data_IF_606243954645
#
_entry.id   IF_606243954645
#
_cell.length_a   1.000
_cell.length_b   1.000
_cell.length_c   1.000
_cell.angle_alpha   90.00
_cell.angle_beta   90.00
_cell.angle_gamma   90.00
#
_symmetry.space_group_name_H-M   'P 1'
#
loop_
_entity.id
_entity.type
_entity.pdbx_description
1 polymer ?
#
# COMPACT_ATOMS: atom_id res chain seq x y z
N UNK A 1 -52.65 39.87 13.25
CA UNK A 1 -50.93 40.19 12.66
C UNK A 1 -49.99 39.42 13.93
N UNK A 2 -50.77 39.78 15.38
CA UNK A 2 -49.51 38.78 16.39
C UNK A 2 -49.54 37.52 15.94
N UNK A 3 -50.86 36.77 15.79
CA UNK A 3 -50.70 35.40 15.69
C UNK A 3 -50.04 34.65 14.46
N UNK A 4 -49.74 35.85 13.07
CA UNK A 4 -48.37 35.17 11.70
C UNK A 4 -47.61 35.02 12.37
N UNK A 5 -47.41 36.42 12.97
CA UNK A 5 -45.96 36.26 13.34
C UNK A 5 -45.01 35.12 14.05
N UNK A 6 -45.96 34.59 14.45
CA UNK A 6 -45.41 33.28 15.50
C UNK A 6 -45.44 32.23 15.01
N UNK A 7 -46.21 32.15 13.66
CA UNK A 7 -46.38 30.71 13.06
C UNK A 7 -44.60 30.96 11.67
N UNK A 8 -44.60 32.10 11.63
CA UNK A 8 -43.57 32.20 11.01
C UNK A 8 -42.17 32.17 11.51
N UNK A 9 -42.33 32.30 12.95
CA UNK A 9 -41.43 31.83 14.09
C UNK A 9 -40.81 30.65 13.75
N UNK A 10 -41.82 29.53 14.31
CA UNK A 10 -41.51 28.69 14.40
C UNK A 10 -41.80 27.71 13.21
N UNK A 11 -41.71 28.26 12.10
CA UNK A 11 -41.90 27.70 10.81
C UNK A 11 -40.37 27.89 10.21
N UNK A 12 -39.26 29.00 10.80
CA UNK A 12 -38.02 29.20 10.40
C UNK A 12 -37.17 28.43 11.78
N UNK A 13 -37.76 27.96 12.94
CA UNK A 13 -37.08 27.11 13.85
C UNK A 13 -37.05 25.98 13.38
N UNK A 14 -37.88 25.18 12.64
CA UNK A 14 -37.89 23.73 12.37
C UNK A 14 -36.85 23.43 10.80
N UNK A 15 -36.77 24.39 10.20
CA UNK A 15 -35.83 24.59 9.37
C UNK A 15 -34.22 24.64 9.64
N UNK A 16 -33.60 25.39 10.65
CA UNK A 16 -32.92 25.16 11.20
C UNK A 16 -32.07 23.74 12.17
N UNK A 17 -32.98 23.41 12.13
CA UNK A 17 -32.83 21.49 12.98
C UNK A 17 -32.58 20.89 11.61
N UNK A 18 -33.09 20.91 10.62
CA UNK A 18 -32.36 19.70 9.49
C UNK A 18 -30.92 20.24 9.20
N UNK A 19 -30.27 20.99 8.98
CA UNK A 19 -29.10 21.35 8.61
C UNK A 19 -28.21 20.27 9.39
N UNK A 20 -28.36 19.70 10.67
CA UNK A 20 -27.33 18.33 11.29
C UNK A 20 -27.54 17.70 9.94
N UNK A 21 -26.75 17.41 8.74
CA UNK A 21 -26.51 16.34 8.38
C UNK A 21 -25.62 15.18 9.70
N UNK A 22 -25.98 13.95 9.22
CA UNK A 22 -24.64 12.91 10.65
C UNK A 22 -23.48 13.43 10.30
N UNK A 23 -22.17 13.42 11.56
CA UNK A 23 -20.92 13.75 10.48
C UNK A 23 -20.09 13.02 9.66
N UNK A 24 -20.53 12.97 8.35
CA UNK A 24 -19.66 12.20 7.65
C UNK A 24 -17.91 13.17 7.83
N UNK A 25 -17.70 14.07 8.43
CA UNK A 25 -16.55 14.45 8.63
C UNK A 25 -15.80 13.31 9.74
N UNK A 26 -16.34 12.71 10.06
CA UNK A 26 -15.84 11.38 10.26
C UNK A 26 -15.93 10.29 10.40
N UNK A 27 -15.80 10.25 9.08
CA UNK A 27 -15.82 9.06 7.76
C UNK A 27 -14.37 8.77 7.26
N UNK A 28 -13.54 7.71 7.19
CA UNK A 28 -12.32 7.60 6.10
C UNK A 28 -12.44 6.29 5.29
N UNK A 29 -12.25 6.07 4.28
CA UNK A 29 -12.60 5.17 3.59
C UNK A 29 -10.65 4.56 2.88
N UNK A 30 -10.27 3.63 3.63
CA UNK A 30 -8.72 2.96 3.13
C UNK A 30 -8.98 1.79 2.54
N UNK A 31 -7.93 1.82 1.20
CA UNK A 31 -7.88 0.64 0.26
C UNK A 31 -6.38 0.17 0.77
N UNK A 32 -6.87 -1.64 1.33
CA UNK A 32 -5.46 -2.29 1.39
C UNK A 32 -5.21 -3.77 0.94
N UNK A 33 -4.40 -4.00 0.85
CA UNK A 33 -4.63 -5.94 0.30
C UNK A 33 -4.96 -6.73 1.31
N UNK A 34 -5.47 -7.74 0.88
CA UNK A 34 -6.25 -8.86 1.85
C UNK A 34 -5.13 -9.19 2.25
N UNK A 35 -5.08 -10.40 3.49
CA UNK A 35 -3.85 -11.20 4.48
C UNK A 35 -3.27 -10.37 5.58
N UNK A 36 -2.12 -10.92 5.43
CA UNK A 36 -1.50 -10.02 7.10
C UNK A 36 -1.98 -8.54 7.70
N UNK A 37 -2.43 -7.47 6.74
CA UNK A 37 -2.80 -6.75 6.34
C UNK A 37 -3.89 -6.07 7.37
N UNK A 38 -4.82 -7.50 6.98
CA UNK A 38 -6.57 -6.85 7.74
C UNK A 38 -6.33 -7.58 9.25
N UNK A 39 -5.54 -7.88 9.45
CA UNK A 39 -4.97 -8.45 11.07
C UNK A 39 -4.55 -6.91 11.52
N UNK A 40 -3.81 -6.50 10.92
CA UNK A 40 -3.49 -4.95 11.87
C UNK A 40 -4.43 -4.07 11.55
N UNK A 41 -4.90 -3.78 10.40
CA UNK A 41 -6.27 -3.01 10.21
C UNK A 41 -7.27 -2.65 10.97
N UNK A 42 -7.74 -4.06 11.15
CA UNK A 42 -8.60 -4.13 12.57
C UNK A 42 -8.20 -3.38 13.50
N UNK A 43 -6.85 -3.44 14.29
CA UNK A 43 -6.19 -3.16 15.27
C UNK A 43 -6.71 -1.43 15.02
N UNK A 44 -6.23 -0.99 13.99
CA UNK A 44 -6.01 0.86 13.09
C UNK A 44 -7.34 1.08 13.52
N UNK A 45 -8.71 0.43 13.16
CA UNK A 45 -10.12 0.43 13.16
C UNK A 45 -10.37 0.62 14.80
N UNK A 46 -9.86 -0.14 15.55
CA UNK A 46 -9.82 0.04 16.93
C UNK A 46 -9.82 1.10 17.39
N UNK A 47 -8.52 1.40 17.30
CA UNK A 47 -8.11 2.41 17.95
C UNK A 47 -7.90 4.14 17.47
N UNK A 48 -8.41 3.79 16.41
CA UNK A 48 -9.05 4.86 15.07
C UNK A 48 -10.44 5.66 16.02
N UNK A 49 -11.37 4.69 16.26
CA UNK A 49 -12.54 5.07 17.14
C UNK A 49 -12.60 5.31 18.35
N UNK A 50 -11.60 4.16 19.23
CA UNK A 50 -11.20 4.68 20.33
C UNK A 50 -10.78 5.79 21.05
N UNK A 51 -9.42 6.23 20.46
CA UNK A 51 -8.81 7.59 20.75
C UNK A 51 -9.23 8.40 19.63
N UNK A 52 -10.36 8.90 18.80
CA UNK A 52 -10.27 9.86 17.59
C UNK A 52 -11.53 10.22 17.27
N UNK A 53 -12.37 9.05 17.70
CA UNK A 53 -13.94 8.74 17.10
C UNK A 53 -13.85 8.91 15.36
N UNK A 54 -13.10 8.60 15.10
CA UNK A 54 -13.02 8.38 13.42
C UNK A 54 -13.56 6.79 13.29
N UNK A 55 -14.19 6.90 12.01
CA UNK A 55 -14.87 5.70 11.62
C UNK A 55 -14.11 5.82 10.12
N UNK A 56 -12.95 4.08 10.47
CA UNK A 56 -12.18 3.91 9.49
C UNK A 56 -13.23 2.51 8.56
N UNK A 57 -13.26 2.62 7.14
CA UNK A 57 -14.02 2.02 6.26
C UNK A 57 -13.09 1.30 5.56
N UNK A 58 -12.64 -0.27 6.02
CA UNK A 58 -10.98 -0.58 5.17
C UNK A 58 -12.40 -1.57 4.08
N UNK A 59 -10.94 -1.73 2.85
CA UNK A 59 -11.78 -2.01 1.45
C UNK A 59 -10.33 -2.53 1.21
N UNK A 60 -11.02 -4.11 1.45
CA UNK A 60 -9.43 -5.45 1.04
C UNK A 60 -9.42 -5.25 -0.50
N UNK A 61 -8.04 -5.37 -1.04
CA UNK A 61 -8.27 -5.90 -2.42
C UNK A 61 -7.64 -6.85 -2.43
N UNK A 62 -7.58 -7.99 -3.58
CA UNK A 62 -6.66 -8.95 -3.88
C UNK A 62 -5.68 -8.98 -5.12
N UNK A 63 -5.43 -7.85 -5.33
CA UNK A 63 -4.40 -7.38 -6.26
C UNK A 63 -3.64 -5.96 -6.18
N UNK A 64 -2.55 -5.84 -6.47
CA UNK A 64 -1.40 -4.49 -6.12
C UNK A 64 -2.24 -3.17 -7.17
N UNK A 65 -2.98 -3.43 -8.18
CA UNK A 65 -3.39 -2.28 -8.94
C UNK A 65 -4.87 -1.56 -8.62
N UNK A 66 -5.65 -2.11 -8.20
CA UNK A 66 -7.01 -2.04 -7.78
C UNK A 66 -6.94 -0.75 -6.59
N UNK A 67 -5.98 -0.66 -5.94
CA UNK A 67 -5.96 -0.39 -4.81
C UNK A 67 -5.64 1.70 -5.09
N UNK A 68 -4.62 1.50 -6.09
CA UNK A 68 -4.54 2.98 -6.90
C UNK A 68 -5.53 3.52 -7.65
N UNK A 69 -6.01 2.45 -8.36
CA UNK A 69 -6.97 2.75 -9.12
C UNK A 69 -8.68 3.12 -8.17
N UNK A 70 -8.85 2.52 -7.21
CA UNK A 70 -10.16 3.07 -6.03
C UNK A 70 -9.16 4.26 -6.28
N UNK A 71 -8.43 4.91 -5.42
CA UNK A 71 -7.81 6.33 -5.09
C UNK A 71 -8.43 7.23 -5.97
N UNK A 72 -7.57 6.67 -7.26
CA UNK A 72 -7.56 7.48 -8.36
C UNK A 72 -8.98 8.20 -8.61
N UNK A 73 -9.78 7.35 -8.49
CA UNK A 73 -11.16 6.96 -9.33
C UNK A 73 -11.89 7.83 -7.94
N UNK A 74 -11.19 8.23 -6.40
CA UNK A 74 -11.67 8.69 -5.37
C UNK A 74 -13.22 8.02 -4.94
N UNK A 75 -13.15 6.29 -5.29
CA UNK A 75 -13.69 5.43 -4.32
C UNK A 75 -13.51 5.10 -3.35
N UNK A 76 -11.79 5.57 -2.75
CA UNK A 76 -11.61 5.31 -1.12
C UNK A 76 -10.51 6.81 -0.84
N UNK A 77 -10.27 7.43 -0.37
CA UNK A 77 -9.89 8.21 0.57
C UNK A 77 -7.99 8.10 0.84
N UNK A 78 -8.04 7.28 1.06
CA UNK A 78 -6.46 6.91 1.16
C UNK A 78 -6.59 5.23 0.78
N UNK A 79 -5.17 5.10 0.65
CA UNK A 79 -4.52 3.67 0.31
C UNK A 79 -3.74 3.34 1.22
N UNK A 80 -2.94 2.19 1.65
CA UNK A 80 -1.92 1.59 2.50
C UNK A 80 -1.58 0.50 2.24
N UNK A 81 -0.93 0.01 1.50
CA UNK A 81 -0.14 -1.12 0.66
C UNK A 81 1.06 -1.32 0.13
N UNK A 82 1.37 -0.54 0.00
CA UNK A 82 2.86 -0.20 -1.26
C UNK A 82 3.87 0.68 -0.77
N UNK A 83 4.98 0.24 -0.93
CA UNK A 83 6.10 1.14 -1.36
C UNK A 83 6.55 2.25 -2.10
N UNK A 84 7.50 2.88 -1.51
CA UNK A 84 7.56 4.67 -2.05
C UNK A 84 7.81 4.16 -4.31
N UNK A 85 9.30 2.74 -4.13
CA UNK A 85 9.65 2.64 -5.43
C UNK A 85 8.21 1.82 -6.45
N UNK A 86 7.18 1.17 -5.65
CA UNK A 86 6.36 0.98 -6.21
C UNK A 86 4.93 2.01 -6.23
N UNK A 87 5.23 3.28 -5.94
CA UNK A 87 3.78 4.41 -5.73
C UNK A 87 4.87 4.92 -7.10
N UNK A 88 5.94 5.45 -7.15
CA UNK A 88 6.68 6.01 -8.11
C UNK A 88 6.64 5.44 -9.68
N UNK A 89 7.31 4.13 -9.12
CA UNK A 89 6.67 3.44 -10.97
C UNK A 89 5.09 3.07 -11.21
N UNK A 90 4.38 3.07 -10.94
CA UNK A 90 2.87 3.04 -11.10
C UNK A 90 2.63 4.53 -11.34
N UNK A 91 3.09 5.52 -11.01
CA UNK A 91 3.01 7.33 -10.95
C UNK A 91 3.63 7.63 -12.32
N UNK A 92 4.77 7.04 -12.58
CA UNK A 92 4.94 7.37 -13.94
C UNK A 92 4.40 6.64 -15.05
N UNK A 93 3.51 5.65 -15.11
CA UNK A 93 3.05 4.70 -15.91
C UNK A 93 1.81 4.72 -16.27
N UNK A 94 1.27 5.83 -15.42
CA UNK A 94 -0.29 6.00 -15.00
C UNK A 94 -1.04 7.49 -14.72
N UNK A 95 -0.21 8.02 -14.62
CA UNK A 95 -0.14 9.02 -13.93
C UNK A 95 -0.66 9.93 -12.88
N UNK A 96 -0.71 9.08 -11.75
CA UNK A 96 -1.12 9.35 -10.28
C UNK A 96 0.05 10.55 -9.77
N UNK A 97 -0.99 11.35 -9.57
CA UNK A 97 -0.70 12.23 -8.54
C UNK A 97 -1.23 12.41 -7.09
N UNK A 98 -0.59 11.22 -6.25
CA UNK A 98 -0.82 11.22 -4.76
C UNK A 98 0.33 11.46 -4.42
N UNK A 99 -0.67 12.02 -2.89
CA UNK A 99 0.41 12.45 -1.61
C UNK A 99 0.78 11.50 -0.71
N UNK A 100 2.43 11.28 -0.33
CA UNK A 100 2.69 10.41 0.28
C UNK A 100 1.98 10.80 1.79
N UNK A 101 1.23 10.70 2.85
CA UNK A 101 1.10 11.22 4.21
C UNK A 101 1.86 10.87 5.25
N UNK A 102 2.31 9.37 4.80
CA UNK A 102 3.28 8.74 6.18
C UNK A 102 3.98 8.01 5.77
N UNK A 103 5.12 7.29 6.46
CA UNK A 103 5.41 5.83 6.43
C UNK A 103 5.33 5.06 7.14
N UNK A 104 4.65 3.90 7.33
CA UNK A 104 3.89 2.57 8.08
C UNK A 104 5.01 1.85 8.55
N UNK A 105 5.01 0.50 8.29
CA UNK A 105 6.27 -0.16 8.38
C UNK A 105 7.02 -0.85 7.47
N UNK A 106 8.49 -1.83 7.28
CA UNK A 106 9.09 -2.33 6.31
C UNK A 106 9.05 -4.04 6.97
N UNK A 107 8.20 -4.80 6.08
CA UNK A 107 8.36 -6.16 5.84
C UNK A 107 9.85 -6.47 4.66
N UNK A 108 10.62 -7.10 5.66
CA UNK A 108 11.67 -7.55 4.97
C UNK A 108 11.92 -8.39 3.93
N UNK A 109 12.42 -8.59 2.70
CA UNK A 109 12.32 -9.64 1.87
C UNK A 109 13.15 -10.75 2.00
N UNK A 110 12.87 -11.77 1.82
CA UNK A 110 13.32 -13.06 2.30
C UNK A 110 13.61 -13.86 1.03
N UNK A 111 14.31 -14.87 1.36
CA UNK A 111 14.64 -16.44 -0.12
C UNK A 111 14.35 -17.40 1.53
N UNK A 112 13.41 -18.14 0.51
CA UNK A 112 13.56 -19.49 1.23
C UNK A 112 13.59 -21.10 0.84
N UNK A 113 13.86 -21.83 1.00
CA UNK A 113 14.30 -23.26 0.38
C UNK A 113 13.49 -24.50 1.64
N UNK A 114 13.58 -25.43 0.76
CA UNK A 114 12.86 -26.64 1.22
C UNK A 114 14.25 -27.39 1.30
N UNK A 115 15.04 -27.34 0.69
CA UNK A 115 16.28 -28.36 0.16
C UNK A 115 17.62 -27.72 1.28
N UNK A 116 17.80 -26.38 1.54
CA UNK A 116 18.93 -25.95 2.12
C UNK A 116 18.56 -25.41 2.88
N UNK A 117 19.31 -25.48 4.37
CA UNK A 117 19.52 -24.69 5.70
C UNK A 117 19.37 -23.27 6.01
N UNK A 118 20.84 -23.22 5.01
CA UNK A 118 22.11 -22.08 4.84
C UNK A 118 22.24 -21.67 3.76
N UNK A 119 22.37 -20.54 2.89
CA UNK A 119 22.98 -19.85 1.93
C UNK A 119 24.30 -20.52 1.36
N UNK A 120 25.35 -20.79 2.36
CA UNK A 120 26.44 -21.38 1.95
C UNK A 120 25.95 -22.85 1.26
N UNK A 121 25.07 -23.94 1.40
CA UNK A 121 24.71 -25.06 1.14
C UNK A 121 23.99 -24.29 -0.25
N UNK A 122 23.85 -23.61 -0.70
CA UNK A 122 23.86 -23.33 -2.49
C UNK A 122 24.24 -23.58 -3.35
N UNK A 123 24.26 -24.79 -3.93
CA UNK A 123 24.68 -25.47 -5.18
C UNK A 123 25.16 -24.62 -6.25
N UNK A 124 25.68 -24.88 -7.07
CA UNK A 124 26.32 -24.20 -8.69
C UNK A 124 25.12 -24.57 -9.81
N UNK A 125 24.60 -23.54 -10.30
CA UNK A 125 23.90 -23.87 -11.40
C UNK A 125 22.26 -23.89 -10.69
N UNK A 126 21.97 -23.64 -9.55
CA UNK A 126 20.78 -23.69 -8.77
C UNK A 126 19.57 -22.64 -9.39
N UNK A 127 18.34 -22.89 -9.29
CA UNK A 127 17.42 -22.27 -10.37
C UNK A 127 16.80 -21.13 -8.89
N UNK A 128 16.40 -20.13 -9.42
CA UNK A 128 16.29 -19.56 -8.21
C UNK A 128 14.39 -18.37 -8.54
N UNK A 129 13.91 -18.92 -7.84
CA UNK A 129 12.40 -18.04 -8.52
C UNK A 129 12.15 -17.12 -8.09
N UNK A 130 12.23 -15.88 -8.62
CA UNK A 130 11.84 -14.37 -8.27
C UNK A 130 10.50 -13.79 -9.01
N UNK A 131 10.34 -12.84 -8.08
CA UNK A 131 9.04 -11.99 -8.67
C UNK A 131 9.12 -11.41 -10.11
N UNK A 132 7.81 -11.57 -11.20
CA UNK A 132 8.21 -10.91 -12.17
C UNK A 132 7.86 -9.70 -12.43
N UNK A 133 7.28 -8.86 -11.43
CA UNK A 133 6.72 -7.52 -10.90
C UNK A 133 8.37 -6.80 -10.28
N UNK A 134 8.05 -5.34 -11.09
CA UNK A 134 9.26 -4.71 -11.61
C UNK A 134 9.89 -4.29 -10.53
N UNK A 135 9.25 -3.99 -9.34
CA UNK A 135 9.88 -3.19 -8.05
C UNK A 135 10.59 -4.74 -7.63
N UNK A 136 9.56 -6.03 -7.28
CA UNK A 136 9.95 -6.84 -6.58
C UNK A 136 11.17 -7.85 -6.90
N UNK A 137 11.18 -7.82 -8.30
CA UNK A 137 12.14 -8.37 -8.98
C UNK A 137 13.40 -7.51 -8.70
N UNK A 138 13.28 -6.15 -8.71
CA UNK A 138 14.76 -5.35 -8.40
C UNK A 138 15.06 -5.45 -6.81
N UNK A 139 13.85 -5.52 -5.87
CA UNK A 139 14.60 -5.98 -4.65
C UNK A 139 14.99 -7.52 -4.28
N UNK A 140 14.64 -8.48 -5.09
CA UNK A 140 15.15 -10.08 -5.55
C UNK A 140 16.33 -9.84 -5.47
N UNK A 141 17.00 -9.43 -6.85
CA UNK A 141 18.26 -9.14 -7.53
C UNK A 141 19.16 -8.34 -6.45
N UNK A 142 19.19 -7.45 -5.82
CA UNK A 142 19.90 -6.66 -5.04
C UNK A 142 19.58 -7.20 -3.66
N UNK A 143 18.96 -8.53 -2.73
CA UNK A 143 19.13 -9.19 -2.06
C UNK A 143 20.12 -10.32 -2.78
N UNK A 144 20.03 -10.38 -3.43
CA UNK A 144 21.16 -11.74 -4.21
C UNK A 144 22.69 -11.08 -4.34
N UNK A 145 22.61 -9.80 -4.88
CA UNK A 145 23.89 -9.07 -4.66
C UNK A 145 24.55 -8.82 -3.18
N UNK A 146 23.29 -8.39 -1.98
CA UNK A 146 23.76 -8.07 -0.93
C UNK A 146 24.08 -9.79 -0.27
N UNK A 147 23.76 -10.50 -0.96
CA UNK A 147 24.48 -11.99 -0.21
C UNK A 147 25.50 -12.51 -1.52
N UNK A 148 26.32 -11.30 -1.97
CA UNK A 148 27.17 -12.01 -2.75
C UNK A 148 27.46 -13.05 -3.97
N UNK A 149 26.25 -13.08 -4.20
CA UNK A 149 25.44 -14.54 -4.94
C UNK A 149 25.93 -13.78 -6.90
N UNK A 150 25.67 -12.58 -6.99
CA UNK A 150 25.80 -11.96 -7.76
C UNK A 150 26.25 -11.32 -7.74
N UNK A 151 26.61 -10.04 -9.22
CA UNK A 151 26.65 -8.60 -8.95
C UNK A 151 26.19 -7.98 -10.27
N UNK A 152 25.24 -6.91 -10.00
CA UNK A 152 24.31 -6.10 -10.49
C UNK A 152 25.53 -4.81 -11.64
N UNK A 153 25.06 -4.28 -12.20
CA UNK A 153 25.78 -2.90 -13.14
C UNK A 153 25.45 -2.01 -12.11
N UNK A 154 26.45 -0.89 -11.97
CA UNK A 154 26.48 0.02 -10.71
C UNK A 154 25.30 1.24 -11.46
N UNK A 155 24.66 1.94 -10.53
CA UNK A 155 23.65 2.77 -11.20
C UNK A 155 22.46 2.17 -11.95
N UNK A 156 22.18 1.30 -11.30
CA UNK A 156 20.55 0.47 -11.74
C UNK A 156 19.73 1.50 -10.35
N UNK A 157 19.90 1.72 -9.51
CA UNK A 157 18.88 2.01 -8.31
C UNK A 157 18.10 1.12 -7.83
N UNK A 158 16.81 1.08 -7.71
CA UNK A 158 16.13 0.08 -7.06
C UNK A 158 15.34 -0.69 -8.12
N UNK A 159 15.75 -0.61 -9.29
CA UNK A 159 14.95 -1.40 -10.53
C UNK A 159 15.47 -2.21 -11.25
N UNK A 160 16.68 -2.46 -10.98
CA UNK A 160 17.32 -3.71 -11.51
C UNK A 160 16.63 -4.49 -12.56
N UNK A 161 16.79 -5.10 -13.60
CA UNK A 161 16.54 -6.45 -14.31
C UNK A 161 17.70 -7.30 -14.20
N UNK A 162 17.22 -8.61 -14.84
CA UNK A 162 18.15 -9.29 -14.55
C UNK A 162 19.25 -9.84 -15.60
N UNK A 163 18.91 -8.51 -16.91
CA UNK A 163 19.90 -7.57 -17.84
C UNK A 163 20.98 -6.71 -17.32
N UNK A 164 21.01 -6.50 -16.28
CA UNK A 164 21.38 -6.08 -15.35
C UNK A 164 22.97 -6.23 -14.72
N UNK A 165 22.79 -7.92 -14.35
CA UNK A 165 23.86 -8.81 -13.79
C UNK A 165 24.89 -9.02 -14.79
N UNK A 166 26.06 -8.61 -13.74
CA UNK A 166 27.22 -8.30 -14.78
C UNK A 166 28.02 -9.61 -14.21
N UNK A 167 28.12 -10.44 -13.02
CA UNK A 167 28.80 -11.56 -12.65
C UNK A 167 28.02 -12.18 -12.39
N UNK A 168 28.02 -13.87 -12.18
CA UNK A 168 27.00 -15.04 -11.71
C UNK A 168 28.15 -15.98 -11.31
N UNK A 169 28.90 -16.06 -10.87
CA UNK A 169 30.07 -17.28 -10.32
C UNK A 169 29.26 -18.28 -10.17
N UNK A 170 28.38 -18.63 -9.34
CA UNK A 170 27.40 -19.78 -9.38
C UNK A 170 26.52 -20.22 -10.25
N UNK A 171 26.74 -19.34 -11.66
CA UNK A 171 26.00 -19.91 -12.37
C UNK A 171 24.62 -19.75 -12.34
N UNK A 172 23.72 -19.33 -11.37
CA UNK A 172 22.20 -19.44 -11.01
C UNK A 172 21.41 -19.15 -12.50
N UNK A 173 20.10 -20.10 -12.49
CA UNK A 173 19.44 -20.22 -13.00
C UNK A 173 17.79 -18.84 -12.78
#
# INVERSE_FOLDING_TARGET
>A
MKKMFSAVLIAASVTLLSACSPDEDNKIKVAINTGPDEAIWKVVEQVAKEKYNLDVEVISFNDYVLPNEALNNKDVDANAFQTLPYLEAQSKERGYKFAIVGKTFVFPIAAYSKKIKNISELPDGATISISNETTTLGRSLLLLQAQGLIKLKEGTGYLPTTLDIIENPKQLK
#
